data_IF_895178176820
#
_entry.id   IF_895178176820
#
_cell.length_a   1.000
_cell.length_b   1.000
_cell.length_c   1.000
_cell.angle_alpha   90.00
_cell.angle_beta   90.00
_cell.angle_gamma   90.00
#
_symmetry.space_group_name_H-M   'P 1'
#
loop_
_entity.id
_entity.type
_entity.pdbx_description
1 polymer ?
#
# COMPACT_ATOMS: atom_id res chain seq x y z
N UNK A 1 8.03 15.70 -10.18
CA UNK A 1 8.96 14.74 -9.89
C UNK A 1 8.56 14.60 -8.68
N UNK A 2 8.87 12.97 -8.48
CA UNK A 2 9.00 12.16 -7.42
C UNK A 2 9.89 12.29 -6.40
N UNK A 3 10.09 12.78 -4.83
CA UNK A 3 11.38 12.69 -4.28
C UNK A 3 11.09 11.19 -3.88
N UNK A 4 12.01 10.56 -3.52
CA UNK A 4 12.10 9.58 -3.27
C UNK A 4 13.02 9.42 -1.74
N UNK A 5 13.66 10.38 -1.29
CA UNK A 5 13.79 10.31 -0.41
C UNK A 5 12.69 10.72 1.00
N UNK A 6 11.95 11.46 0.74
CA UNK A 6 10.34 11.27 1.09
C UNK A 6 9.80 10.00 1.05
N UNK A 7 9.82 9.25 0.22
CA UNK A 7 9.20 8.17 -0.08
C UNK A 7 10.06 6.84 0.95
N UNK A 8 11.33 7.37 1.21
CA UNK A 8 12.10 6.68 2.31
C UNK A 8 11.59 6.94 3.71
N UNK A 9 11.51 7.84 4.19
CA UNK A 9 11.08 8.52 5.15
C UNK A 9 9.53 8.18 5.48
N UNK A 10 9.02 8.31 4.15
CA UNK A 10 7.16 8.28 4.78
C UNK A 10 6.97 6.35 5.39
N UNK A 11 8.25 5.44 4.54
CA UNK A 11 7.99 4.43 4.82
C UNK A 11 8.53 4.09 6.04
N UNK A 12 9.84 4.68 6.91
CA UNK A 12 10.25 4.26 7.96
C UNK A 12 9.07 5.20 8.77
N UNK A 13 8.54 5.94 9.21
CA UNK A 13 7.59 6.69 9.62
C UNK A 13 6.12 5.42 9.83
N UNK A 14 5.77 4.70 8.99
CA UNK A 14 4.93 3.72 8.71
C UNK A 14 5.71 2.56 9.62
N UNK A 15 6.55 2.24 9.61
CA UNK A 15 7.71 1.57 10.31
C UNK A 15 7.78 1.46 12.12
N UNK A 16 7.70 2.79 12.30
CA UNK A 16 7.50 3.43 13.65
C UNK A 16 6.09 3.03 14.13
N UNK A 17 5.00 3.15 13.22
CA UNK A 17 3.94 3.26 13.50
C UNK A 17 3.20 1.60 14.04
N UNK A 18 3.70 0.37 12.74
CA UNK A 18 3.19 -0.37 12.78
C UNK A 18 4.42 -1.14 13.59
N UNK A 19 5.51 -1.14 13.65
CA UNK A 19 6.52 -2.05 14.76
C UNK A 19 6.38 -3.09 13.98
N UNK A 20 6.72 -3.94 14.39
CA UNK A 20 7.01 -5.71 14.68
C UNK A 20 5.81 -6.00 13.49
N UNK A 21 4.47 -5.41 13.33
CA UNK A 21 3.21 -6.06 12.45
C UNK A 21 3.61 -5.60 11.18
N UNK A 22 4.30 -4.61 10.79
CA UNK A 22 4.59 -4.34 9.08
C UNK A 22 5.46 -5.49 9.29
N UNK A 23 5.25 -6.46 7.91
CA UNK A 23 6.29 -7.61 7.40
C UNK A 23 6.75 -7.00 6.40
N UNK A 24 5.86 -6.30 5.55
CA UNK A 24 6.14 -6.04 4.00
C UNK A 24 5.97 -4.44 3.70
N UNK A 25 6.31 -3.57 3.03
CA UNK A 25 5.90 -3.14 1.86
C UNK A 25 6.82 -2.17 1.05
N UNK A 26 6.03 -1.92 -0.02
CA UNK A 26 6.50 -1.47 -1.28
C UNK A 26 6.10 -0.47 -2.11
N UNK A 27 6.55 0.83 -2.71
CA UNK A 27 5.71 1.88 -3.19
C UNK A 27 6.24 1.36 -4.82
N UNK A 28 5.58 1.52 -5.67
CA UNK A 28 6.33 1.42 -6.90
C UNK A 28 5.39 2.35 -8.01
N UNK A 29 6.13 2.69 -8.99
CA UNK A 29 5.68 3.30 -10.10
C UNK A 29 4.71 2.03 -10.82
N UNK A 30 3.38 2.28 -11.09
CA UNK A 30 2.33 1.61 -11.68
C UNK A 30 2.57 0.95 -13.04
N UNK A 31 3.22 2.23 -13.71
CA UNK A 31 3.15 1.89 -15.31
C UNK A 31 4.33 0.85 -15.71
N UNK A 32 5.27 1.03 -14.62
CA UNK A 32 6.47 -0.03 -15.16
C UNK A 32 6.72 -0.90 -14.00
N UNK A 33 6.37 -0.67 -13.19
CA UNK A 33 6.48 -1.89 -11.62
C UNK A 33 8.36 -1.39 -10.97
N UNK A 34 8.84 -0.29 -11.61
CA UNK A 34 9.73 -0.12 -10.56
C UNK A 34 9.19 0.68 -9.22
N UNK A 35 10.47 -0.01 -8.56
CA UNK A 35 10.33 -0.37 -7.30
C UNK A 35 10.96 1.02 -6.48
N UNK A 36 10.02 2.04 -5.76
CA UNK A 36 11.08 3.48 -5.07
C UNK A 36 11.61 3.78 -3.75
N UNK A 37 10.68 2.93 -3.42
CA UNK A 37 10.45 2.64 -1.55
C UNK A 37 10.23 1.72 -0.79
N UNK A 38 10.48 0.94 -0.30
CA UNK A 38 10.38 -0.29 0.53
C UNK A 38 10.82 -0.71 1.41
N UNK A 39 10.48 -1.82 2.32
CA UNK A 39 10.93 -2.40 3.61
C UNK A 39 10.45 -3.99 3.40
N UNK A 40 11.48 -5.05 3.22
CA UNK A 40 11.01 -5.92 2.68
C UNK A 40 10.46 -6.88 1.44
N UNK A 41 10.63 -5.14 0.91
CA UNK A 41 10.45 -5.78 -0.79
C UNK A 41 10.45 -6.94 -1.45
N UNK A 42 9.22 -7.66 -2.10
CA UNK A 42 8.99 -8.74 -2.67
C UNK A 42 8.58 -8.34 -4.38
N UNK A 43 9.19 -8.24 -5.41
CA UNK A 43 8.91 -8.26 -6.75
C UNK A 43 7.79 -8.97 -7.25
N UNK A 44 7.30 -10.30 -6.69
CA UNK A 44 6.57 -10.83 -6.89
C UNK A 44 5.14 -10.26 -6.22
N UNK A 45 5.13 -9.46 -5.29
CA UNK A 45 4.13 -8.69 -4.69
C UNK A 45 3.66 -7.62 -5.74
N UNK A 46 4.55 -6.73 -5.90
CA UNK A 46 4.36 -5.54 -7.19
C UNK A 46 3.50 -6.45 -8.30
N UNK A 47 4.25 -7.15 -8.56
CA UNK A 47 3.43 -7.47 -9.78
C UNK A 47 1.59 -8.22 -9.28
N UNK A 48 1.85 -9.12 -8.50
CA UNK A 48 0.44 -9.40 -7.66
C UNK A 48 -0.46 -8.06 -7.43
N UNK A 49 0.21 -7.25 -6.75
CA UNK A 49 -0.94 -5.95 -6.60
C UNK A 49 -1.08 -5.18 -7.58
N UNK A 50 -0.22 -4.58 -8.57
CA UNK A 50 -0.89 -4.10 -9.91
C UNK A 50 -2.10 -4.60 -10.16
N UNK A 51 -1.81 -6.45 -10.48
CA UNK A 51 -2.65 -6.49 -11.67
C UNK A 51 -4.07 -6.97 -10.95
N UNK A 52 -4.12 -6.97 -9.40
CA UNK A 52 -5.60 -7.33 -8.54
C UNK A 52 -6.03 -5.89 -8.76
N UNK A 53 -5.00 -4.45 -8.55
CA UNK A 53 -5.80 -3.62 -8.40
C UNK A 53 -6.51 -3.16 -10.16
N UNK A 54 -5.81 -3.09 -11.19
CA UNK A 54 -6.20 -2.98 -12.41
C UNK A 54 -7.88 -4.08 -12.39
N UNK A 55 -7.54 -5.39 -12.56
CA UNK A 55 -8.75 -6.21 -12.26
C UNK A 55 -9.42 -5.86 -11.45
N UNK A 56 -9.83 -5.05 -9.99
CA UNK A 56 -10.77 -4.77 -9.45
C UNK A 56 -11.26 -3.35 -9.97
N UNK A 57 -10.41 -2.08 -10.88
CA UNK A 57 -11.18 -1.08 -11.42
C UNK A 57 -11.95 -1.53 -12.49
N UNK A 58 -11.13 -2.46 -13.64
CA UNK A 58 -12.02 -2.75 -14.94
C UNK A 58 -13.86 -3.22 -14.05
N UNK A 59 -13.27 -4.22 -13.18
CA UNK A 59 -14.77 -5.06 -12.87
C UNK A 59 -15.65 -3.95 -11.76
N UNK A 60 -15.52 -2.96 -11.27
CA UNK A 60 -16.48 -1.98 -10.68
C UNK A 60 -16.68 -1.20 -11.80
N UNK A 61 -15.63 -0.56 -12.78
CA UNK A 61 -16.18 0.06 -13.96
C UNK A 61 -17.76 -0.74 -14.75
N UNK A 62 -16.90 -1.77 -15.13
CA UNK A 62 -18.30 -3.31 -16.00
C UNK A 62 -19.33 -2.79 -15.35
N UNK A 63 -19.38 -2.86 -13.75
CA UNK A 63 -20.98 -2.86 -12.89
C UNK A 63 -21.62 -2.03 -12.64
N UNK A 64 -20.90 -1.16 -12.81
CA UNK A 64 -21.16 0.54 -12.30
C UNK A 64 -21.72 0.87 -11.02
N UNK A 65 -20.51 0.28 -10.62
CA UNK A 65 -20.01 0.51 -9.19
C UNK A 65 -19.41 1.98 -9.12
N UNK A 66 -19.25 2.72 -8.00
CA UNK A 66 -18.18 3.71 -7.64
C UNK A 66 -16.92 3.20 -7.78
N UNK A 67 -15.92 4.13 -8.48
CA UNK A 67 -14.71 3.26 -8.64
C UNK A 67 -13.46 2.99 -7.18
N UNK A 68 -12.69 2.22 -7.42
CA UNK A 68 -11.89 2.06 -6.21
C UNK A 68 -10.90 3.81 -6.24
N UNK A 69 -11.13 3.53 -4.13
CA UNK A 69 -11.12 5.09 -3.85
C UNK A 69 -9.00 5.44 -3.55
N UNK A 70 -8.82 5.48 -2.40
CA UNK A 70 -7.38 5.33 -1.68
C UNK A 70 -6.94 4.13 -1.72
N UNK A 71 -8.04 3.60 -1.07
CA UNK A 71 -6.77 1.65 -0.74
C UNK A 71 -8.60 0.78 -0.50
N UNK A 72 -7.55 -0.56 -0.59
CA UNK A 72 -8.42 -1.74 -0.38
C UNK A 72 -7.80 -2.48 0.60
N UNK A 73 -8.58 -3.37 1.32
CA UNK A 73 -8.00 -4.14 2.52
C UNK A 73 -8.52 -5.68 2.17
N UNK A 74 -7.30 -6.67 2.12
CA UNK A 74 -7.56 -7.91 2.23
C UNK A 74 -7.13 -8.63 3.25
N UNK A 75 -8.61 -9.43 3.68
CA UNK A 75 -7.82 -10.51 5.01
C UNK A 75 -7.48 -11.91 4.48
N UNK A 76 -6.86 -11.96 4.88
CA UNK A 76 -5.73 -13.37 4.67
C UNK A 76 -5.47 -14.19 5.88
N UNK A 77 -5.36 -15.26 5.62
CA UNK A 77 -5.25 -16.59 6.49
C UNK A 77 -3.93 -16.36 7.78
N UNK A 78 -4.31 -16.54 8.39
CA UNK A 78 -2.84 -16.54 9.26
C UNK A 78 -3.21 -15.32 10.13
N UNK A 79 -4.00 -14.54 10.07
CA UNK A 79 -4.35 -12.89 11.18
C UNK A 79 -3.39 -12.32 10.03
N UNK A 80 -3.88 -12.23 8.82
CA UNK A 80 -2.92 -11.31 8.20
C UNK A 80 -3.72 -10.39 7.06
N UNK A 81 -3.03 -8.93 7.27
CA UNK A 81 -4.05 -8.25 6.40
C UNK A 81 -2.92 -7.78 5.38
N UNK A 82 -3.15 -7.99 3.59
CA UNK A 82 -2.72 -7.35 2.71
C UNK A 82 -3.52 -5.82 2.62
N UNK A 83 -2.98 -4.53 2.86
CA UNK A 83 -3.24 -3.26 1.90
C UNK A 83 -2.84 -2.91 0.98
N UNK A 84 -3.72 -2.51 -0.08
CA UNK A 84 -3.04 -1.43 -1.35
C UNK A 84 -3.86 -0.12 -1.34
N UNK A 85 -2.84 0.52 -1.20
CA UNK A 85 -2.97 2.19 -1.09
C UNK A 85 -2.59 2.44 -3.21
N UNK A 86 -3.82 3.03 -3.60
CA UNK A 86 -3.81 3.94 -4.57
C UNK A 86 -3.63 5.42 -4.36
N UNK A 87 -2.03 5.66 -5.05
CA UNK A 87 -1.38 7.59 -4.98
C UNK A 87 -1.90 8.10 -6.22
N UNK A 88 -2.38 7.27 -7.11
CA UNK A 88 -2.60 7.65 -8.49
C UNK A 88 -1.73 7.12 -9.60
N UNK A 89 -0.29 7.39 -9.88
CA UNK A 89 0.90 6.78 -10.71
C UNK A 89 1.14 5.82 -9.71
N UNK A 90 1.37 5.88 -8.35
CA UNK A 90 2.04 5.17 -7.77
C UNK A 90 1.16 4.08 -6.93
N UNK A 91 0.82 2.76 -6.64
CA UNK A 91 0.93 1.81 -6.00
C UNK A 91 1.96 1.95 -4.54
N UNK A 92 1.09 1.57 -3.57
CA UNK A 92 1.48 0.78 -2.15
C UNK A 92 1.12 -0.45 -1.90
N UNK A 93 1.64 -1.62 -1.65
CA UNK A 93 1.52 -2.27 -1.11
C UNK A 93 2.10 -2.73 0.58
N UNK A 94 1.34 -3.22 1.57
CA UNK A 94 1.93 -3.89 2.63
C UNK A 94 1.52 -4.71 3.00
N UNK A 95 2.22 -5.61 3.79
CA UNK A 95 1.53 -7.15 4.71
C UNK A 95 1.43 -6.49 5.89
N UNK A 96 0.37 -6.86 6.82
CA UNK A 96 0.45 -7.00 8.35
C UNK A 96 0.13 -8.09 8.62
N UNK A 97 1.02 -8.02 10.20
CA UNK A 97 0.57 -9.01 11.23
C UNK A 97 -0.51 -8.64 12.12
N UNK A 98 -1.11 -9.21 12.16
CA UNK A 98 -2.81 -8.13 12.83
C UNK A 98 -2.49 -9.08 14.39
N UNK A 99 -1.52 -9.61 14.64
CA UNK A 99 -1.43 -10.07 16.07
C UNK A 99 -0.45 -9.34 16.49
N UNK A 100 -0.24 -8.45 16.21
CA UNK A 100 1.15 -7.69 16.40
C UNK A 100 0.80 -6.07 16.23
N UNK A 101 -0.06 -6.01 14.92
CA UNK A 101 -0.40 -4.49 14.73
C UNK A 101 -2.19 -4.78 14.69
N UNK A 102 -2.61 -3.51 15.33
CA UNK A 102 -4.40 -3.11 15.67
C UNK A 102 -4.49 -2.67 14.12
N UNK A 103 -5.67 -3.71 13.65
CA UNK A 103 -6.53 -3.44 12.49
C UNK A 103 -6.99 -1.80 12.51
N UNK A 104 -7.05 -1.12 13.81
CA UNK A 104 -7.74 0.28 13.96
C UNK A 104 -6.90 0.89 13.50
N UNK A 105 -5.35 0.55 13.96
CA UNK A 105 -4.57 1.86 13.69
C UNK A 105 -3.81 1.68 12.25
N UNK A 106 -3.91 0.53 11.49
CA UNK A 106 -3.51 0.45 10.33
C UNK A 106 -5.11 1.55 9.39
N UNK A 107 -6.05 1.36 10.31
CA UNK A 107 -7.28 2.03 9.06
C UNK A 107 -6.79 3.41 9.08
N UNK A 108 -6.63 3.72 11.06
CA UNK A 108 -7.20 5.13 11.64
C UNK A 108 -5.69 6.21 11.65
N UNK A 109 -4.69 5.53 11.50
CA UNK A 109 -3.64 6.08 11.43
C UNK A 109 -2.27 5.43 10.53
N UNK A 110 -2.11 4.46 10.33
CA UNK A 110 -1.14 4.27 9.09
C UNK A 110 -1.35 4.59 7.99
N UNK A 111 -2.72 4.54 7.59
CA UNK A 111 -2.96 4.63 5.79
C UNK A 111 -3.27 6.35 5.57
N UNK A 112 -4.09 6.68 6.40
CA UNK A 112 -3.68 8.15 6.42
C UNK A 112 -2.75 8.99 6.42
N UNK A 113 -1.67 8.66 7.58
CA UNK A 113 -0.29 9.15 7.35
C UNK A 113 0.23 8.68 6.41
N UNK A 114 0.28 7.61 5.73
CA UNK A 114 1.24 7.21 3.95
C UNK A 114 0.76 7.95 2.99
N UNK A 115 -1.02 8.39 3.14
CA UNK A 115 -1.73 8.90 1.88
C UNK A 115 -0.92 10.49 1.74
N UNK A 116 -1.13 10.95 2.99
CA UNK A 116 -0.85 12.51 3.50
C UNK A 116 0.86 12.23 2.56
N UNK A 117 2.02 11.64 3.47
CA UNK A 117 3.38 11.58 2.77
C UNK A 117 3.28 11.29 1.53
N UNK A 118 2.78 10.59 1.40
CA UNK A 118 3.21 10.43 -0.47
C UNK A 118 2.88 11.70 -1.38
N UNK A 119 1.77 12.04 -1.19
CA UNK A 119 0.82 13.38 -1.32
C UNK A 119 2.07 14.49 -1.52
N UNK A 120 2.44 14.31 -0.40
CA UNK A 120 3.85 15.54 -0.08
C UNK A 120 5.14 15.04 -1.09
N UNK A 121 5.26 13.88 -1.16
CA UNK A 121 6.75 13.19 -1.91
C UNK A 121 5.93 13.68 -3.83
N UNK A 122 5.31 14.28 -3.86
CA UNK A 122 4.77 14.56 -5.62
C UNK A 122 5.12 16.16 -5.88
#
# INVERSE_FOLDING_TARGET
MIDTKHLDVAVQDLRNVLRDGLIATDIWDRTDGLSLAGFNAQPVAVALFTRITTELESSMADSNFPPLARYYLIDLAGNHTAAVLNHGSLLQGMLVDNKRANLGILISVAIPRMIDAIAKAR
#
